data_IF_139110073910
#
_entry.id   IF_139110073910
#
_cell.length_a   1.000
_cell.length_b   1.000
_cell.length_c   1.000
_cell.angle_alpha   90.00
_cell.angle_beta   90.00
_cell.angle_gamma   90.00
#
_symmetry.space_group_name_H-M   'P 1'
#
loop_
_entity.id
_entity.type
_entity.pdbx_description
1 polymer ?
#
# COMPACT_ATOMS: atom_id res chain seq x y z
N UNK A 1 29.42 9.36 -21.09
CA UNK A 1 29.47 8.20 -20.67
C UNK A 1 28.44 8.08 -19.44
N UNK A 2 27.28 8.39 -19.37
CA UNK A 2 26.23 8.43 -18.58
C UNK A 2 24.60 8.17 -19.22
N UNK A 3 24.48 6.72 -19.15
CA UNK A 3 23.55 6.17 -19.98
C UNK A 3 22.60 4.61 -18.93
N UNK A 4 21.41 5.01 -18.36
CA UNK A 4 21.46 3.55 -17.66
C UNK A 4 20.51 3.64 -16.76
N UNK A 5 19.35 4.42 -16.80
CA UNK A 5 18.52 4.50 -15.48
C UNK A 5 17.01 4.90 -15.88
N UNK A 6 16.33 4.07 -16.80
CA UNK A 6 15.46 3.81 -17.51
C UNK A 6 14.31 2.51 -17.49
N UNK A 7 14.88 1.65 -17.25
CA UNK A 7 14.44 -0.12 -16.58
C UNK A 7 13.15 -0.21 -15.38
N UNK A 8 13.31 0.62 -14.67
CA UNK A 8 12.99 0.57 -13.08
C UNK A 8 11.48 0.56 -12.76
N UNK A 9 10.91 1.57 -13.63
CA UNK A 9 9.40 2.03 -13.03
C UNK A 9 8.81 1.19 -13.16
N UNK A 10 8.74 -0.26 -14.15
CA UNK A 10 7.52 -0.96 -14.57
C UNK A 10 7.39 -2.15 -13.23
N UNK A 11 8.38 -3.04 -12.50
CA UNK A 11 8.23 -3.37 -12.16
C UNK A 11 8.18 -2.62 -10.38
N UNK A 12 7.82 -1.49 -10.17
CA UNK A 12 7.00 -1.42 -8.75
C UNK A 12 5.67 -1.10 -9.37
N UNK A 13 4.63 -1.09 -10.77
CA UNK A 13 3.14 -1.09 -10.28
C UNK A 13 3.04 -2.26 -10.39
N UNK A 14 3.54 -3.61 -10.55
CA UNK A 14 2.94 -4.99 -10.33
C UNK A 14 2.86 -5.48 -8.97
N UNK A 15 3.45 -4.64 -8.41
CA UNK A 15 3.43 -5.13 -6.97
C UNK A 15 2.42 -3.96 -5.73
N UNK A 16 1.72 -3.08 -6.43
CA UNK A 16 0.40 -2.43 -6.39
C UNK A 16 -1.09 -3.24 -6.59
N UNK A 17 -0.80 -4.31 -7.61
CA UNK A 17 -2.27 -5.51 -7.84
C UNK A 17 -1.74 -6.10 -6.52
N UNK A 18 -3.03 -5.84 -6.01
CA UNK A 18 -3.60 -7.17 -4.63
C UNK A 18 -4.50 -7.65 -6.18
N UNK A 19 -4.33 -8.77 -6.54
CA UNK A 19 -5.19 -9.61 -6.95
C UNK A 19 -6.05 -9.69 -5.91
N UNK A 20 -7.60 -9.22 -6.49
CA UNK A 20 -8.41 -9.76 -6.47
C UNK A 20 -9.04 -10.97 -6.68
N UNK A 21 -10.12 -11.75 -5.53
CA UNK A 21 -9.43 -12.99 -5.35
C UNK A 21 -10.51 -13.81 -6.85
N UNK A 22 -9.71 -14.09 -8.07
CA UNK A 22 -10.53 -14.83 -8.83
C UNK A 22 -9.99 -16.20 -8.60
N UNK A 23 -9.93 -17.40 -9.16
CA UNK A 23 -10.26 -18.99 -9.32
C UNK A 23 -8.68 -18.49 -10.91
N UNK A 24 -7.65 -18.54 -10.36
CA UNK A 24 -6.70 -19.38 -11.15
C UNK A 24 -5.58 -20.39 -10.23
N UNK A 25 -6.19 -21.35 -10.29
CA UNK A 25 -5.37 -22.45 -9.09
C UNK A 25 -4.23 -23.18 -10.05
N UNK A 26 -4.14 -22.79 -11.16
CA UNK A 26 -2.76 -23.75 -11.76
C UNK A 26 -1.74 -22.88 -11.67
N UNK A 27 -0.65 -22.99 -11.17
CA UNK A 27 0.83 -22.34 -11.05
C UNK A 27 1.29 -21.79 -9.77
N UNK A 28 0.43 -21.73 -8.94
CA UNK A 28 1.11 -21.08 -7.70
C UNK A 28 1.46 -22.12 -6.63
N UNK A 29 2.61 -22.38 -6.09
CA UNK A 29 3.54 -22.83 -5.06
C UNK A 29 3.89 -22.81 -4.08
N UNK A 30 3.79 -22.84 -2.88
CA UNK A 30 3.60 -22.44 -1.49
C UNK A 30 5.72 -22.13 -1.77
N UNK A 31 6.41 -21.25 -1.24
CA UNK A 31 7.70 -21.08 -0.95
C UNK A 31 7.65 -20.49 0.45
N UNK A 32 7.06 -20.29 1.39
CA UNK A 32 7.31 -20.43 3.05
C UNK A 32 6.27 -19.40 3.96
N UNK A 33 6.82 -19.34 4.91
CA UNK A 33 5.94 -18.51 6.05
C UNK A 33 7.17 -17.23 6.18
N UNK A 34 6.48 -16.03 6.43
CA UNK A 34 7.21 -14.78 6.55
C UNK A 34 6.26 -15.16 8.21
N UNK A 35 7.13 -14.94 8.86
CA UNK A 35 7.24 -14.66 10.70
C UNK A 35 7.89 -13.75 11.17
N UNK A 36 7.89 -12.69 11.67
CA UNK A 36 8.50 -12.01 12.42
C UNK A 36 9.15 -11.89 13.99
N UNK A 37 8.04 -12.95 14.14
CA UNK A 37 8.30 -13.25 15.95
C UNK A 37 7.11 -12.41 16.66
N UNK A 38 6.98 -13.50 17.67
CA UNK A 38 5.82 -13.01 18.67
C UNK A 38 6.54 -13.42 20.35
N UNK A 39 6.28 -12.95 21.07
CA UNK A 39 6.35 -13.15 22.61
C UNK A 39 5.30 -14.15 22.93
N UNK A 40 4.37 -14.66 22.07
CA UNK A 40 3.20 -15.51 22.56
C UNK A 40 3.40 -16.78 21.60
N UNK A 41 4.28 -16.98 20.30
CA UNK A 41 4.35 -17.97 19.77
C UNK A 41 5.85 -17.65 18.59
N UNK A 42 6.61 -19.15 18.43
CA UNK A 42 8.16 -19.18 17.80
C UNK A 42 7.49 -19.37 16.14
N UNK A 43 8.00 -19.28 15.43
CA UNK A 43 8.34 -19.95 13.94
C UNK A 43 8.13 -21.37 13.91
N UNK A 44 8.97 -21.97 14.90
CA UNK A 44 8.58 -23.46 14.86
C UNK A 44 7.04 -24.25 14.81
N UNK A 45 6.45 -23.26 16.23
CA UNK A 45 4.72 -23.60 16.65
C UNK A 45 4.42 -23.00 15.01
N UNK A 46 4.33 -22.23 14.71
CA UNK A 46 4.27 -21.88 13.20
C UNK A 46 3.79 -22.77 12.36
N UNK A 47 4.84 -23.18 11.56
CA UNK A 47 5.30 -24.03 11.11
C UNK A 47 4.94 -25.39 11.32
N UNK A 48 5.08 -26.05 12.68
CA UNK A 48 4.36 -27.31 12.73
C UNK A 48 2.79 -27.17 13.06
N UNK A 49 1.85 -25.43 13.18
CA UNK A 49 0.74 -26.03 13.07
C UNK A 49 0.31 -25.80 11.44
N UNK A 50 0.94 -25.31 10.36
CA UNK A 50 0.63 -25.26 9.11
C UNK A 50 1.34 -26.57 8.53
N UNK A 51 2.14 -26.98 8.90
CA UNK A 51 2.58 -28.28 7.86
C UNK A 51 2.36 -28.30 6.46
N UNK A 52 3.04 -27.55 6.37
CA UNK A 52 3.51 -27.41 4.61
C UNK A 52 4.78 -27.79 4.12
N UNK A 53 5.12 -28.05 3.39
CA UNK A 53 6.48 -27.91 2.68
C UNK A 53 6.84 -27.16 1.24
N UNK A 54 7.72 -26.74 1.00
CA UNK A 54 8.34 -25.82 -0.15
C UNK A 54 7.39 -26.61 -1.80
N UNK A 55 6.36 -25.76 -2.31
CA UNK A 55 5.92 -26.83 -3.36
C UNK A 55 4.50 -26.99 -3.06
N UNK A 56 4.27 -26.72 -2.05
CA UNK A 56 2.55 -27.24 -1.64
C UNK A 56 1.77 -26.15 -2.67
N UNK A 57 0.59 -27.21 -3.08
CA UNK A 57 -0.39 -26.37 -4.15
C UNK A 57 -1.17 -25.60 -2.97
N UNK A 58 -1.89 -24.49 -3.74
CA UNK A 58 -2.41 -22.69 -3.05
C UNK A 58 -3.80 -23.66 -2.38
N UNK A 59 -4.20 -24.61 -2.74
CA UNK A 59 -5.51 -25.45 -1.64
C UNK A 59 -4.95 -26.26 -0.40
N UNK A 60 -3.81 -26.67 -0.25
CA UNK A 60 -3.05 -26.55 0.68
C UNK A 60 -2.73 -25.59 1.77
N UNK A 61 -2.64 -24.01 0.98
CA UNK A 61 -2.43 -23.21 1.43
C UNK A 61 -3.33 -22.49 2.07
N UNK A 62 -4.66 -22.65 1.24
CA UNK A 62 -5.74 -21.94 1.72
C UNK A 62 -6.42 -22.87 3.09
N UNK A 63 -6.30 -24.29 3.17
CA UNK A 63 -6.33 -24.88 4.02
C UNK A 63 -5.63 -24.74 5.13
N UNK A 64 -4.68 -24.19 5.13
CA UNK A 64 -3.32 -24.11 6.15
C UNK A 64 -3.47 -22.60 7.16
N UNK A 65 -4.08 -21.71 6.27
CA UNK A 65 -4.76 -20.26 6.47
C UNK A 65 -5.87 -20.51 7.91
N UNK A 66 -6.61 -21.19 6.79
CA UNK A 66 -8.24 -21.64 7.86
C UNK A 66 -7.62 -22.43 9.06
N UNK A 67 -6.74 -23.19 9.21
CA UNK A 67 -6.14 -23.61 10.44
C UNK A 67 -5.43 -22.87 11.35
N UNK A 68 -4.56 -22.03 10.88
CA UNK A 68 -4.00 -20.76 11.60
C UNK A 68 -5.20 -20.12 12.36
N UNK A 69 -6.04 -19.34 11.23
CA UNK A 69 -7.05 -18.56 11.86
C UNK A 69 -7.64 -19.50 12.96
N UNK A 70 -8.48 -20.40 12.78
CA UNK A 70 -8.71 -21.32 14.03
C UNK A 70 -8.16 -21.32 15.30
N UNK A 71 -6.72 -21.46 14.97
CA UNK A 71 -6.17 -21.68 16.09
C UNK A 71 -5.48 -20.28 16.73
N UNK A 72 -5.95 -19.34 16.19
CA UNK A 72 -5.44 -17.84 16.73
C UNK A 72 -6.80 -17.52 17.05
N UNK A 73 -7.89 -17.59 16.87
CA UNK A 73 -9.45 -17.88 17.54
C UNK A 73 -9.63 -18.12 18.91
N UNK A 74 -9.12 -19.77 18.86
CA UNK A 74 -9.20 -20.60 20.01
C UNK A 74 -8.58 -19.62 21.30
N UNK A 75 -6.94 -19.48 20.81
CA UNK A 75 -6.09 -18.37 21.52
C UNK A 75 -6.18 -17.11 21.71
N UNK A 76 -7.17 -16.69 21.82
CA UNK A 76 -7.70 -15.71 21.63
C UNK A 76 -6.86 -14.57 21.09
N UNK A 77 -5.96 -14.70 20.22
CA UNK A 77 -4.56 -14.03 19.93
C UNK A 77 -5.21 -13.37 19.05
N UNK A 78 -5.28 -11.50 18.66
CA UNK A 78 -5.39 -10.99 17.89
C UNK A 78 -3.78 -10.91 16.15
N UNK A 79 -4.67 -11.73 15.16
CA UNK A 79 -2.94 -12.00 14.44
C UNK A 79 -3.83 -11.65 12.79
N UNK A 80 -3.06 -11.40 11.74
CA UNK A 80 -3.43 -10.75 10.40
C UNK A 80 -2.81 -12.11 9.89
N UNK A 81 -3.17 -12.83 9.11
CA UNK A 81 -2.76 -13.85 8.00
C UNK A 81 -2.98 -13.15 6.85
N UNK A 82 -1.77 -13.05 5.48
CA UNK A 82 -2.06 -12.55 4.24
C UNK A 82 -1.37 -13.66 3.34
N UNK A 83 -2.24 -14.25 2.72
CA UNK A 83 -1.67 -14.83 0.93
C UNK A 83 -0.84 -13.99 0.10
N UNK A 84 0.20 -13.99 0.68
CA UNK A 84 1.32 -12.95 -0.61
C UNK A 84 1.47 -13.85 -1.71
N UNK A 85 1.06 -12.89 -2.74
CA UNK A 85 1.49 -13.80 -4.21
C UNK A 85 2.56 -13.09 -4.69
N UNK A 86 3.95 -13.49 -4.92
CA UNK A 86 4.71 -13.34 -5.84
C UNK A 86 4.88 -14.10 -7.05
N UNK A 87 5.57 -13.03 -8.04
CA UNK A 87 5.69 -13.64 -9.36
C UNK A 87 7.52 -14.17 -9.40
N UNK A 88 7.76 -15.43 -10.45
CA UNK A 88 6.85 -16.01 -11.22
C UNK A 88 6.12 -17.35 -9.90
N UNK A 89 4.72 -17.59 -9.65
CA UNK A 89 4.24 -18.89 -9.35
C UNK A 89 4.47 -18.79 -8.06
N UNK A 90 4.66 -18.02 -6.82
CA UNK A 90 5.19 -18.10 -5.31
C UNK A 90 4.23 -17.64 -4.77
N UNK A 91 3.44 -18.24 -3.74
CA UNK A 91 2.57 -17.67 -2.23
C UNK A 91 3.60 -18.05 -1.40
N UNK A 92 3.14 -16.85 -0.39
CA UNK A 92 3.53 -16.92 0.75
C UNK A 92 2.71 -16.86 1.50
N UNK A 93 2.44 -17.40 3.02
CA UNK A 93 1.70 -16.81 4.13
C UNK A 93 2.41 -16.00 5.05
N UNK A 94 1.96 -14.66 5.29
CA UNK A 94 2.60 -13.65 6.18
C UNK A 94 1.64 -13.71 7.43
N UNK A 95 2.03 -14.21 8.40
CA UNK A 95 1.99 -13.98 9.71
C UNK A 95 2.03 -12.99 10.20
N UNK A 96 1.21 -12.37 10.66
CA UNK A 96 1.57 -11.44 12.48
C UNK A 96 0.97 -11.30 13.19
N UNK A 97 1.44 -11.85 14.27
CA UNK A 97 0.64 -11.49 15.66
C UNK A 97 0.75 -10.37 16.39
N UNK A 98 -0.69 -9.32 16.75
CA UNK A 98 -0.21 -8.18 17.03
C UNK A 98 -0.28 -8.18 18.34
N UNK A 99 0.72 -7.99 18.70
CA UNK A 99 1.39 -7.77 20.18
C UNK A 99 0.27 -6.01 20.77
N UNK A 100 0.55 -6.14 22.16
CA UNK A 100 0.50 -4.96 23.03
C UNK A 100 1.45 -4.00 22.42
N UNK A 101 2.64 -4.10 22.25
CA UNK A 101 3.47 -3.20 22.12
C UNK A 101 2.85 -2.25 20.57
N UNK A 102 2.18 -2.87 19.74
CA UNK A 102 1.36 -1.92 18.49
C UNK A 102 0.19 -1.57 19.18
N UNK A 103 -0.47 -1.41 19.71
CA UNK A 103 -1.21 -0.93 20.25
C UNK A 103 -1.01 1.01 20.51
N UNK A 104 0.32 0.95 20.30
CA UNK A 104 1.07 1.97 20.54
C UNK A 104 1.14 2.68 19.37
N UNK A 105 1.14 2.53 18.60
CA UNK A 105 1.42 2.83 16.47
C UNK A 105 0.03 3.67 16.68
N UNK A 106 0.41 5.31 17.07
CA UNK A 106 -1.18 6.06 17.02
C UNK A 106 -1.84 5.64 15.75
N UNK A 107 -3.07 5.89 15.64
CA UNK A 107 -3.79 6.05 14.31
C UNK A 107 -5.23 7.02 14.30
N UNK A 108 -5.30 7.25 13.02
CA UNK A 108 -5.97 8.64 13.26
C UNK A 108 -7.46 8.12 13.83
N UNK A 109 -8.22 9.19 14.42
CA UNK A 109 -9.26 9.14 14.60
C UNK A 109 -10.44 10.16 13.88
N UNK A 110 -11.98 9.18 13.39
CA UNK A 110 -12.26 9.77 12.18
C UNK A 110 -13.20 11.38 12.94
N UNK A 111 -13.07 12.22 11.68
CA UNK A 111 -13.48 13.61 12.04
C UNK A 111 -15.12 13.35 12.36
N UNK A 112 -15.54 13.75 13.45
CA UNK A 112 -17.20 13.73 13.59
C UNK A 112 -17.62 12.30 12.94
N UNK A 113 -17.66 11.07 13.41
CA UNK A 113 -18.07 9.99 12.75
C UNK A 113 -19.49 9.76 12.32
N UNK A 114 -19.61 10.05 10.76
CA UNK A 114 -21.44 10.11 10.10
C UNK A 114 -21.35 9.70 9.08
N UNK A 115 -22.54 8.80 8.62
CA UNK A 115 -22.63 8.42 7.25
C UNK A 115 -22.81 9.57 6.44
N UNK A 116 -22.24 9.14 5.87
CA UNK A 116 -21.82 10.89 4.42
C UNK A 116 -22.99 10.40 3.58
N UNK A 117 -23.34 11.62 3.50
CA UNK A 117 -24.73 11.34 1.57
C UNK A 117 -23.97 11.90 0.37
N UNK A 118 -23.47 11.14 -0.53
CA UNK A 118 -23.00 11.55 -1.67
C UNK A 118 -24.18 12.00 -2.20
N UNK A 119 -23.75 13.08 -3.55
CA UNK A 119 -24.80 13.30 -4.15
C UNK A 119 -25.28 12.54 -5.45
N UNK A 120 -24.51 11.72 -5.61
CA UNK A 120 -25.12 10.34 -6.95
C UNK A 120 -24.42 9.11 -6.54
N UNK A 121 -25.36 8.16 -6.90
CA UNK A 121 -24.40 6.70 -6.51
C UNK A 121 -23.97 6.37 -7.66
N UNK A 122 -23.96 7.32 -9.08
CA UNK A 122 -23.60 6.64 -10.41
C UNK A 122 -22.21 6.52 -10.33
N UNK A 123 -21.40 6.80 -9.64
CA UNK A 123 -19.79 6.87 -10.05
C UNK A 123 -19.45 5.81 -9.01
N UNK A 124 -20.37 4.93 -8.20
CA UNK A 124 -20.11 3.32 -7.46
C UNK A 124 -20.21 2.64 -8.52
N UNK A 125 -21.66 2.77 -9.06
CA UNK A 125 -21.97 1.91 -10.37
C UNK A 125 -20.92 1.60 -11.23
N UNK A 126 -20.25 2.83 -11.72
CA UNK A 126 -18.96 2.87 -12.91
C UNK A 126 -17.94 2.26 -12.04
N UNK A 127 -17.68 2.05 -10.80
CA UNK A 127 -16.81 1.71 -10.38
C UNK A 127 -16.49 0.04 -10.15
N UNK A 128 -17.99 -0.10 -9.80
CA UNK A 128 -18.20 -1.62 -9.62
C UNK A 128 -18.10 -2.46 -11.50
N UNK A 129 -18.15 -1.38 -12.40
CA UNK A 129 -18.13 -1.84 -13.81
C UNK A 129 -16.72 -1.89 -14.32
N UNK A 130 -15.83 -1.04 -13.70
CA UNK A 130 -14.38 -0.90 -13.86
C UNK A 130 -13.99 -2.16 -12.84
N UNK A 131 -14.48 -2.67 -11.85
CA UNK A 131 -13.73 -3.64 -11.25
C UNK A 131 -14.27 -5.07 -11.97
N UNK A 132 -15.46 -4.81 -12.28
CA UNK A 132 -15.60 -6.29 -13.27
C UNK A 132 -14.31 -6.56 -14.74
N UNK A 133 -14.48 -5.41 -15.16
CA UNK A 133 -13.84 -5.86 -16.47
C UNK A 133 -12.37 -5.75 -15.99
N UNK A 134 -11.98 -5.62 -15.08
CA UNK A 134 -10.50 -5.80 -14.72
C UNK A 134 -10.36 -6.73 -14.45
N UNK A 135 -10.99 -7.32 -13.55
CA UNK A 135 -11.17 -9.20 -13.03
C UNK A 135 -11.22 -9.89 -14.14
N UNK A 136 -11.96 -9.66 -15.34
CA UNK A 136 -12.34 -10.46 -16.74
C UNK A 136 -10.94 -10.79 -17.38
N UNK A 137 -10.60 -9.08 -17.55
CA UNK A 137 -9.16 -9.09 -18.10
C UNK A 137 -8.02 -9.91 -17.11
N UNK A 138 -8.16 -10.26 -15.97
CA UNK A 138 -7.11 -11.08 -15.20
C UNK A 138 -7.48 -12.35 -15.46
N UNK A 139 -8.58 -12.71 -15.58
CA UNK A 139 -9.49 -14.29 -15.62
C UNK A 139 -9.14 -14.67 -16.65
N UNK A 140 -8.88 -13.61 -18.14
CA UNK A 140 -8.13 -14.13 -19.73
C UNK A 140 -6.81 -13.91 -19.94
N UNK A 141 -5.77 -13.86 -18.17
CA UNK A 141 -4.44 -14.11 -18.13
C UNK A 141 -3.73 -12.96 -19.47
N UNK A 142 -4.40 -11.74 -18.82
CA UNK A 142 -4.01 -10.41 -19.61
C UNK A 142 -4.56 -9.20 -18.99
N UNK A 143 -3.95 -8.99 -17.92
CA UNK A 143 -4.28 -8.18 -16.45
C UNK A 143 -3.74 -6.48 -17.24
N UNK A 144 -5.03 -6.17 -17.18
CA UNK A 144 -4.40 -4.55 -17.56
C UNK A 144 -3.29 -3.86 -16.56
N UNK A 145 -2.28 -3.25 -17.55
CA UNK A 145 -1.56 -2.35 -16.32
C UNK A 145 -2.11 -0.75 -16.24
N UNK A 146 -1.86 -0.70 -15.28
CA UNK A 146 -2.07 0.85 -14.87
C UNK A 146 -1.05 1.54 -15.17
N UNK A 147 -0.72 3.06 -15.44
CA UNK A 147 -0.50 4.08 -15.71
C UNK A 147 -0.85 5.03 -15.21
N UNK A 148 -0.09 6.54 -15.00
CA UNK A 148 -0.05 7.40 -14.32
C UNK A 148 -0.19 9.04 -14.96
N UNK A 149 -0.55 9.11 -16.09
CA UNK A 149 -0.34 10.56 -16.79
C UNK A 149 -0.84 11.59 -16.25
N UNK A 150 -0.35 12.17 -16.17
CA UNK A 150 -0.38 13.56 -15.40
C UNK A 150 -1.27 13.56 -13.56
N UNK A 151 -0.70 12.18 -13.02
CA UNK A 151 -1.44 12.13 -12.07
C UNK A 151 -3.02 11.34 -12.23
N UNK A 152 -3.28 11.19 -13.27
CA UNK A 152 -4.47 10.24 -13.46
C UNK A 152 -4.09 8.73 -13.87
N UNK A 153 -4.95 8.56 -13.04
CA UNK A 153 -5.44 6.42 -13.11
C UNK A 153 -5.46 5.81 -14.21
N UNK A 154 -4.61 5.59 -15.23
CA UNK A 154 -5.47 4.97 -16.32
C UNK A 154 -4.91 3.62 -16.57
N UNK A 155 -5.87 2.60 -17.35
CA UNK A 155 -5.39 1.13 -18.03
C UNK A 155 -4.81 0.99 -19.41
N UNK A 156 -4.10 0.20 -19.90
CA UNK A 156 -3.29 -0.19 -20.56
C UNK A 156 -4.75 -0.80 -21.37
N UNK A 157 -6.19 -1.27 -20.87
CA UNK A 157 -7.00 -1.77 -21.74
C UNK A 157 -8.05 -0.25 -21.86
N UNK A 158 -8.48 -0.05 -23.62
CA UNK A 158 -8.92 0.87 -23.89
C UNK A 158 -10.74 0.80 -23.39
N UNK A 159 -11.23 -0.28 -23.40
CA UNK A 159 -13.21 -0.26 -22.65
C UNK A 159 -12.70 0.20 -21.17
N UNK A 160 -11.53 -0.58 -20.36
CA UNK A 160 -11.72 0.39 -18.95
C UNK A 160 -11.56 1.90 -18.87
N UNK A 161 -10.69 1.92 -20.23
CA UNK A 161 -10.38 3.60 -20.14
C UNK A 161 -11.66 4.55 -20.16
N UNK A 162 -12.54 3.87 -21.21
CA UNK A 162 -13.76 4.72 -21.85
C UNK A 162 -14.52 4.60 -20.46
N UNK A 163 -14.98 3.69 -19.36
CA UNK A 163 -15.93 3.88 -18.25
C UNK A 163 -14.80 5.30 -16.99
N UNK A 164 -13.75 4.81 -17.35
CA UNK A 164 -13.03 6.05 -16.60
C UNK A 164 -12.98 7.38 -17.03
N UNK A 165 -13.47 7.65 -18.31
CA UNK A 165 -13.94 8.78 -18.60
C UNK A 165 -15.20 9.06 -18.24
N UNK A 166 -15.92 8.27 -18.51
CA UNK A 166 -17.09 8.81 -17.76
C UNK A 166 -17.36 8.76 -16.45
N UNK A 167 -16.05 7.86 -15.54
CA UNK A 167 -16.00 8.55 -13.79
C UNK A 167 -15.49 9.93 -14.00
N UNK A 168 -14.82 10.23 -14.81
CA UNK A 168 -14.02 11.58 -14.77
C UNK A 168 -14.94 13.03 -14.96
N UNK A 169 -16.29 12.40 -15.47
CA UNK A 169 -17.30 13.61 -15.65
C UNK A 169 -18.01 13.78 -14.33
N UNK A 170 -17.71 13.01 -13.40
CA UNK A 170 -18.44 13.39 -11.79
C UNK A 170 -17.23 14.10 -11.18
N UNK A 171 -16.31 13.50 -11.20
CA UNK A 171 -14.98 13.84 -10.59
C UNK A 171 -14.81 14.81 -9.67
N UNK A 172 -14.49 16.02 -10.36
CA UNK A 172 -15.00 17.11 -10.20
C UNK A 172 -15.95 17.99 -8.82
N UNK A 173 -16.74 17.67 -9.49
CA UNK A 173 -18.20 18.07 -8.50
C UNK A 173 -18.23 17.11 -7.51
N UNK A 174 -17.81 16.13 -7.16
CA UNK A 174 -17.95 15.12 -5.76
C UNK A 174 -16.51 15.02 -5.59
N UNK A 175 -15.94 15.74 -5.66
CA UNK A 175 -14.91 15.66 -4.84
C UNK A 175 -13.90 16.09 -3.34
N UNK A 176 -15.20 16.77 -2.74
CA UNK A 176 -15.29 17.02 -2.00
C UNK A 176 -16.22 16.34 -0.87
N UNK A 177 -17.37 15.41 -1.93
CA UNK A 177 -18.04 14.85 -0.96
C UNK A 177 -17.50 13.73 -0.88
N UNK A 178 -16.35 12.89 -1.11
CA UNK A 178 -15.35 12.01 -1.16
C UNK A 178 -14.50 11.98 0.00
N UNK A 179 -13.93 13.29 -0.36
CA UNK A 179 -13.09 13.48 0.93
C UNK A 179 -13.87 13.84 2.19
N UNK A 180 -15.13 13.80 2.23
CA UNK A 180 -15.52 13.71 3.40
C UNK A 180 -15.86 12.74 3.72
N UNK A 181 -16.61 11.44 3.04
CA UNK A 181 -16.62 9.96 3.17
C UNK A 181 -15.27 9.48 4.32
N UNK A 182 -14.05 9.90 3.22
CA UNK A 182 -12.92 9.55 3.67
C UNK A 182 -12.63 10.06 5.43
N UNK A 183 -12.70 11.13 5.70
CA UNK A 183 -12.70 11.35 6.57
C UNK A 183 -13.65 11.00 7.76
N UNK A 184 -14.99 10.89 7.64
CA UNK A 184 -16.13 11.11 8.67
C UNK A 184 -16.34 9.64 8.82
N UNK A 185 -16.46 8.79 7.57
CA UNK A 185 -17.48 8.18 7.33
C UNK A 185 -16.83 6.72 8.12
N UNK A 186 -17.87 6.17 8.64
CA UNK A 186 -17.15 4.81 9.75
C UNK A 186 -17.14 3.92 8.85
N UNK A 187 -17.67 3.67 7.71
CA UNK A 187 -17.52 2.35 6.78
C UNK A 187 -16.42 2.47 5.63
N UNK A 188 -15.16 1.80 6.41
CA UNK A 188 -14.09 1.15 5.90
C UNK A 188 -14.21 1.47 4.47
N UNK A 189 -15.37 0.18 4.07
CA UNK A 189 -15.40 -0.38 2.67
C UNK A 189 -15.67 1.42 1.90
N UNK A 190 -16.23 2.15 2.07
CA UNK A 190 -16.70 3.40 1.38
C UNK A 190 -15.59 4.25 1.45
N UNK A 191 -15.18 4.45 2.66
CA UNK A 191 -13.80 4.92 2.36
C UNK A 191 -12.89 4.68 1.20
N UNK A 192 -12.52 3.43 1.06
CA UNK A 192 -11.29 2.97 0.17
C UNK A 192 -11.76 3.34 -1.12
N UNK A 193 -13.27 2.83 -1.43
CA UNK A 193 -13.57 2.91 -2.88
C UNK A 193 -13.89 4.78 -2.78
N UNK A 194 -13.90 5.56 -2.16
CA UNK A 194 -13.62 7.04 -2.29
C UNK A 194 -12.60 7.65 -2.54
N UNK A 195 -11.24 6.88 -1.95
CA UNK A 195 -9.85 6.79 -2.23
C UNK A 195 -9.49 6.73 -3.55
N UNK A 196 -10.18 5.68 -4.04
CA UNK A 196 -9.98 4.87 -5.58
C UNK A 196 -10.78 5.98 -6.33
N UNK A 197 -11.95 6.50 -5.83
CA UNK A 197 -12.41 7.45 -7.23
C UNK A 197 -12.32 9.00 -6.79
N UNK A 198 -11.48 9.18 -6.15
CA UNK A 198 -10.41 10.64 -6.14
C UNK A 198 -9.09 10.24 -7.50
N UNK A 199 -8.95 9.37 -7.89
CA UNK A 199 -7.85 8.86 -8.89
C UNK A 199 -8.17 9.91 -9.98
N UNK A 200 -9.73 10.09 -10.24
CA UNK A 200 -10.41 10.58 -11.22
C UNK A 200 -11.15 11.98 -11.27
N UNK A 201 -10.48 12.61 -9.61
CA UNK A 201 -11.25 13.97 -8.97
C UNK A 201 -10.76 14.85 -9.73
N UNK A 202 -8.83 15.08 -9.97
CA UNK A 202 -8.24 16.44 -10.16
C UNK A 202 -7.53 16.66 -8.66
N UNK A 203 -7.11 18.16 -8.55
CA UNK A 203 -6.60 19.01 -7.48
C UNK A 203 -5.45 17.81 -6.70
N UNK A 204 -5.01 16.66 -7.48
CA UNK A 204 -3.85 15.70 -6.87
C UNK A 204 -3.35 16.34 -6.22
N UNK A 205 -2.50 17.41 -6.13
CA UNK A 205 -1.50 17.95 -4.60
C UNK A 205 -2.39 18.19 -3.71
N UNK A 206 -3.66 18.70 -3.16
CA UNK A 206 -4.32 18.87 -2.85
C UNK A 206 -5.19 17.61 -2.18
N UNK A 207 -5.35 16.70 -2.76
CA UNK A 207 -5.84 15.84 -2.70
C UNK A 207 -4.98 14.62 -1.56
N UNK A 208 -3.70 14.51 -2.13
CA UNK A 208 -2.56 14.18 -1.33
C UNK A 208 -1.91 14.30 0.30
N UNK A 209 -2.33 16.24 0.54
CA UNK A 209 -2.10 16.73 1.64
C UNK A 209 -3.45 16.08 2.28
N UNK A 210 -4.78 16.42 1.96
CA UNK A 210 -6.00 16.11 2.74
C UNK A 210 -6.01 14.19 3.42
N UNK A 211 -5.53 13.22 2.49
CA UNK A 211 -5.13 12.17 2.19
C UNK A 211 -3.58 11.32 3.87
N UNK A 212 -3.20 12.51 3.69
CA UNK A 212 -1.52 11.90 4.73
C UNK A 212 -2.56 11.55 5.94
N UNK A 213 -3.35 11.89 6.39
CA UNK A 213 -3.99 11.63 7.68
C UNK A 213 -4.69 10.20 7.34
N UNK A 214 -5.04 9.41 6.31
CA UNK A 214 -5.90 8.45 5.98
C UNK A 214 -4.23 7.46 5.97
N UNK A 215 -3.02 7.54 5.94
CA UNK A 215 -1.87 6.75 5.76
C UNK A 215 -1.98 6.41 7.27
N UNK A 216 -2.75 6.42 8.46
CA UNK A 216 -2.68 6.65 9.82
C UNK A 216 -4.08 5.96 9.60
N UNK A 217 -5.42 5.83 8.75
CA UNK A 217 -6.50 5.07 9.42
C UNK A 217 -6.08 3.82 10.33
N UNK A 218 -7.44 3.71 11.30
CA UNK A 218 -7.68 1.84 12.15
C UNK A 218 -7.74 1.18 10.72
N UNK A 219 -8.12 1.13 9.60
CA UNK A 219 -8.50 0.09 8.95
C UNK A 219 -7.21 0.10 7.53
N UNK A 220 -6.52 -1.24 7.77
CA UNK A 220 -5.43 -1.43 6.79
C UNK A 220 -5.33 -1.00 5.05
N UNK A 221 -6.80 -1.44 4.52
CA UNK A 221 -7.19 -1.26 3.30
C UNK A 221 -7.20 0.10 3.04
N UNK A 222 -7.93 1.01 3.87
CA UNK A 222 -7.87 2.19 3.99
C UNK A 222 -6.29 3.26 4.04
N UNK A 223 -5.29 2.95 4.54
CA UNK A 223 -4.46 3.19 4.58
C UNK A 223 -3.49 2.67 3.27
N UNK A 224 -3.66 1.46 2.80
CA UNK A 224 -2.93 1.01 1.42
C UNK A 224 -3.58 1.62 0.46
N UNK A 225 -5.00 1.91 0.22
CA UNK A 225 -5.96 2.61 -0.55
C UNK A 225 -5.05 4.07 -0.75
N UNK A 226 -5.00 5.01 0.47
CA UNK A 226 -4.06 6.31 0.65
C UNK A 226 -2.86 6.25 0.15
N UNK A 227 -2.20 5.48 0.60
CA UNK A 227 0.07 5.00 0.22
C UNK A 227 -0.58 4.82 -1.59
N UNK A 228 -1.67 4.25 -1.95
CA UNK A 228 -1.51 3.57 -3.85
C UNK A 228 -1.97 5.00 -4.22
N UNK A 229 -2.71 5.71 -3.63
CA UNK A 229 -3.32 6.97 -4.40
C UNK A 229 -1.90 7.97 -4.52
N UNK A 230 -1.24 8.19 -3.30
CA UNK A 230 -0.24 9.01 -2.93
C UNK A 230 1.50 8.99 -3.87
N UNK A 231 1.86 7.23 -3.38
CA UNK A 231 2.89 7.20 -4.26
C UNK A 231 3.05 7.69 -5.76
N UNK A 232 2.36 7.36 -6.89
CA UNK A 232 2.67 7.48 -8.21
C UNK A 232 2.34 9.14 -8.38
N UNK A 233 2.05 9.95 -7.04
CA UNK A 233 1.84 11.50 -7.68
C UNK A 233 2.83 11.99 -6.74
N UNK A 234 4.01 11.46 -6.31
CA UNK A 234 4.95 12.39 -5.79
C UNK A 234 5.55 12.79 -6.74
N UNK A 235 5.73 12.68 -7.81
CA UNK A 235 6.64 13.19 -8.96
C UNK A 235 6.03 14.81 -8.93
N UNK A 236 4.71 14.85 -9.04
CA UNK A 236 3.74 15.99 -9.74
C UNK A 236 3.99 16.80 -8.42
N UNK A 237 3.94 16.33 -6.98
CA UNK A 237 3.70 17.46 -5.84
C UNK A 237 4.82 18.66 -5.98
N UNK A 238 4.36 19.69 -5.51
CA UNK A 238 4.98 20.79 -5.15
C UNK A 238 6.46 21.09 -4.22
N UNK A 239 6.78 21.58 -3.93
CA UNK A 239 8.25 21.74 -3.42
C UNK A 239 7.57 21.99 -1.50
N UNK A 240 7.28 22.70 -1.56
CA UNK A 240 6.35 23.22 -0.43
C UNK A 240 5.08 22.44 0.28
N UNK A 241 5.46 21.01 -0.69
CA UNK A 241 4.19 19.80 0.27
C UNK A 241 4.56 19.40 0.80
N UNK A 242 3.85 19.15 2.27
CA UNK A 242 4.08 18.78 3.72
C UNK A 242 5.01 17.24 3.83
N UNK A 243 5.95 17.13 3.05
CA UNK A 243 7.01 15.68 2.94
C UNK A 243 7.32 15.33 4.10
N UNK A 244 7.54 16.32 5.41
CA UNK A 244 7.67 15.53 6.86
C UNK A 244 6.11 15.34 7.42
N UNK A 245 5.30 15.34 7.40
CA UNK A 245 4.40 14.86 8.11
C UNK A 245 4.05 13.72 6.87
N UNK A 246 4.23 14.08 6.11
CA UNK A 246 3.70 12.10 4.87
C UNK A 246 4.59 11.44 5.06
N UNK A 247 6.28 12.04 5.34
CA UNK A 247 7.17 10.80 6.19
C UNK A 247 7.16 9.88 7.32
N UNK A 248 6.18 11.01 8.27
CA UNK A 248 5.93 10.25 9.32
C UNK A 248 5.00 9.69 9.59
N UNK A 249 3.89 9.46 8.63
CA UNK A 249 2.80 8.62 8.94
C UNK A 249 3.28 7.43 8.18
N UNK A 250 3.77 7.50 7.17
CA UNK A 250 4.65 6.44 6.22
C UNK A 250 5.63 5.28 6.83
N UNK A 251 6.18 6.21 7.87
CA UNK A 251 7.23 5.48 8.83
C UNK A 251 6.83 4.58 9.90
N UNK A 252 5.39 5.23 10.29
CA UNK A 252 4.20 4.82 11.63
C UNK A 252 3.84 3.24 10.57
N UNK A 253 3.41 3.57 9.27
CA UNK A 253 2.88 2.23 8.73
C UNK A 253 3.66 1.35 8.50
N UNK A 254 4.94 1.67 8.08
CA UNK A 254 6.30 0.75 7.91
C UNK A 254 6.20 -0.18 8.77
N UNK A 255 5.65 0.24 10.44
CA UNK A 255 5.89 -0.64 11.72
C UNK A 255 4.84 -1.43 12.07
N UNK A 256 3.71 -1.02 11.45
CA UNK A 256 2.02 -1.61 11.47
C UNK A 256 2.01 -3.56 11.18
N UNK A 257 1.46 -4.43 11.88
CA UNK A 257 1.25 -5.46 11.38
C UNK A 257 1.02 -6.06 10.25
N UNK A 258 1.28 -5.88 9.25
CA UNK A 258 0.39 -5.64 7.68
C UNK A 258 1.86 -6.23 6.84
N UNK A 259 1.76 -7.11 6.24
CA UNK A 259 2.53 -7.37 4.93
C UNK A 259 2.95 -5.92 3.97
N UNK A 260 0.95 -5.85 3.66
CA UNK A 260 0.88 -4.74 2.81
C UNK A 260 1.25 -3.59 3.12
N UNK A 261 0.47 -3.18 4.94
CA UNK A 261 1.33 -1.99 5.22
C UNK A 261 2.63 -1.98 5.47
N UNK A 262 3.60 -2.73 5.30
CA UNK A 262 5.06 -2.62 5.56
C UNK A 262 5.90 -2.23 3.86
N UNK A 263 5.18 -3.55 3.22
CA UNK A 263 6.28 -3.19 1.66
C UNK A 263 5.76 -1.76 1.18
N UNK A 264 4.38 -1.31 0.84
CA UNK A 264 3.60 -0.34 0.54
C UNK A 264 4.88 1.46 1.04
N UNK A 265 4.78 1.07 2.14
CA UNK A 265 5.42 2.08 3.30
C UNK A 265 6.77 2.17 2.57
N UNK A 266 7.49 1.07 2.70
CA UNK A 266 9.20 1.26 2.61
C UNK A 266 9.22 1.67 0.83
N UNK A 267 8.35 1.09 0.12
CA UNK A 267 8.73 1.72 -1.55
C UNK A 267 8.28 3.49 -1.37
N UNK A 268 6.77 3.94 -0.89
CA UNK A 268 6.75 4.85 -0.20
C UNK A 268 8.07 5.73 0.27
N UNK A 269 8.61 5.33 1.58
CA UNK A 269 10.08 5.81 2.29
C UNK A 269 11.11 5.97 1.20
N UNK A 270 11.38 5.20 0.39
CA UNK A 270 12.34 4.76 -0.68
C UNK A 270 11.93 6.28 -1.45
N UNK A 271 10.92 6.09 -2.19
CA UNK A 271 10.57 7.31 -3.02
C UNK A 271 10.19 8.42 -2.96
N UNK A 272 10.70 8.53 -1.44
CA UNK A 272 10.22 10.04 -0.86
C UNK A 272 11.50 10.46 -0.37
N UNK A 273 12.92 9.74 -0.04
CA UNK A 273 14.33 10.09 0.41
C UNK A 273 15.15 10.32 -1.48
N UNK A 274 14.51 9.36 -1.69
CA UNK A 274 14.98 10.03 -3.77
C UNK A 274 14.48 11.21 -4.11
N UNK A 275 13.59 11.60 -3.44
CA UNK A 275 13.11 13.26 -4.47
C UNK A 275 13.64 14.23 -3.30
N UNK A 276 13.83 13.78 -2.08
CA UNK A 276 13.47 14.68 -1.17
C UNK A 276 14.78 14.02 0.61
N UNK A 277 16.31 13.93 0.06
CA UNK A 277 17.05 13.34 1.06
C UNK A 277 17.43 13.77 2.21
N UNK A 278 16.75 15.12 2.15
CA UNK A 278 17.13 15.27 3.42
C UNK A 278 16.35 15.01 4.58
N UNK A 279 15.11 14.14 4.23
CA UNK A 279 14.33 13.31 4.92
C UNK A 279 15.17 11.78 5.61
N UNK A 280 15.89 11.78 5.09
CA UNK A 280 16.56 10.21 5.49
C UNK A 280 17.04 10.20 6.65
N UNK A 281 17.82 11.31 7.64
CA UNK A 281 17.63 10.90 8.63
C UNK A 281 16.33 10.56 9.82
N UNK A 282 15.16 11.59 10.03
CA UNK A 282 13.65 11.07 10.34
C UNK A 282 13.87 9.45 9.73
N UNK A 283 13.81 9.58 8.50
CA UNK A 283 13.09 7.80 8.28
C UNK A 283 14.22 6.90 8.61
N UNK A 284 15.42 7.02 8.86
CA UNK A 284 16.04 6.12 9.59
C UNK A 284 15.72 6.28 11.10
N UNK A 285 15.96 7.09 11.35
CA UNK A 285 15.76 6.76 13.31
C UNK A 285 14.32 6.31 13.58
N UNK A 286 13.28 6.91 13.02
CA UNK A 286 11.77 5.89 13.06
C UNK A 286 12.23 3.69 12.46
N UNK A 287 12.32 3.93 11.41
CA UNK A 287 12.64 2.38 10.99
C UNK A 287 13.99 1.61 10.53
N UNK A 288 14.95 2.15 11.08
CA UNK A 288 16.07 1.43 11.29
C UNK A 288 15.68 0.03 11.47
N UNK A 289 15.80 0.15 12.92
CA UNK A 289 15.36 -1.70 13.50
C UNK A 289 14.64 -2.32 12.82
N UNK A 290 13.43 -2.07 12.29
CA UNK A 290 12.20 -2.80 11.02
C UNK A 290 13.34 -3.09 9.84
N UNK A 291 13.50 -1.88 8.87
CA UNK A 291 14.45 -2.31 8.09
C UNK A 291 15.32 -3.40 8.05
N UNK A 292 16.16 -3.40 9.12
CA UNK A 292 17.28 -4.39 9.24
C UNK A 292 16.84 -5.58 9.60
N UNK A 293 15.71 -5.54 10.27
CA UNK A 293 15.31 -6.88 10.74
C UNK A 293 14.48 -7.80 9.49
N UNK A 294 13.62 -6.71 8.00
CA UNK A 294 12.81 -7.06 6.92
C UNK A 294 14.11 -7.80 5.77
N UNK A 295 15.08 -6.83 5.73
CA UNK A 295 16.27 -7.68 5.09
C UNK A 295 16.55 -8.78 5.33
N UNK A 296 16.87 -8.65 6.56
CA UNK A 296 17.72 -10.23 6.95
C UNK A 296 16.91 -11.14 7.40
N UNK A 297 15.55 -10.71 7.57
CA UNK A 297 14.78 -12.26 7.87
C UNK A 297 13.19 -12.50 7.05
N UNK A 298 12.95 -11.36 5.68
CA UNK A 298 11.96 -11.60 5.10
C UNK A 298 11.99 -12.15 4.06
N UNK A 299 10.98 -13.78 3.88
CA UNK A 299 11.02 -14.67 2.60
C UNK A 299 10.77 -14.41 1.33
N UNK A 300 9.90 -12.57 1.47
CA UNK A 300 9.27 -12.38 0.58
C UNK A 300 10.21 -11.69 -0.40
N UNK A 301 10.59 -11.68 -1.98
CA UNK A 301 11.70 -10.89 -2.54
C UNK A 301 11.74 -9.74 -2.27
N UNK A 302 10.77 -9.00 -2.60
CA UNK A 302 9.77 -7.51 -3.08
C UNK A 302 10.41 -6.50 -1.75
N UNK A 303 10.29 -7.25 -0.39
CA UNK A 303 10.16 -6.95 0.38
C UNK A 303 11.41 -6.76 1.54
N UNK A 304 12.27 -7.96 1.32
CA UNK A 304 13.95 -7.89 1.28
C UNK A 304 14.25 -7.15 0.36
N UNK A 305 14.39 -7.16 -1.14
CA UNK A 305 15.03 -6.37 -1.66
C UNK A 305 15.31 -4.65 -1.00
N UNK A 306 13.75 -4.20 -1.39
CA UNK A 306 13.70 -2.59 -0.25
C UNK A 306 13.89 -2.77 0.85
N UNK A 307 14.11 -3.19 1.13
CA UNK A 307 14.72 -2.90 3.01
C UNK A 307 16.27 -3.27 3.03
N UNK A 308 16.37 -3.94 1.83
CA UNK A 308 18.19 -3.93 1.82
C UNK A 308 18.81 -2.46 0.96
N UNK A 309 17.73 -2.01 0.37
CA UNK A 309 18.53 -0.75 -0.80
C UNK A 309 18.17 0.06 0.02
N UNK A 310 17.17 0.35 1.78
CA UNK A 310 16.88 1.30 2.99
C UNK A 310 18.20 1.33 3.58
N UNK A 311 18.14 -0.22 3.90
CA UNK A 311 19.47 0.04 4.88
C UNK A 311 20.80 0.44 3.83
N UNK A 312 21.08 0.19 3.29
CA UNK A 312 22.28 0.84 2.32
C UNK A 312 22.20 2.00 2.24
N UNK A 313 21.20 2.82 2.21
CA UNK A 313 21.11 4.34 2.67
C UNK A 313 21.02 4.75 3.35
N UNK A 314 20.42 4.11 4.39
CA UNK A 314 20.88 4.54 6.26
C UNK A 314 22.00 4.38 6.71
N UNK A 315 23.17 3.75 5.63
CA UNK A 315 23.81 3.85 6.10
C UNK A 315 25.61 4.45 5.59
N UNK A 316 24.91 5.13 4.81
CA UNK A 316 25.49 6.73 4.60
C UNK A 316 25.84 7.62 5.05
N UNK A 317 26.89 8.39 4.78
CA UNK A 317 26.96 9.18 6.07
C UNK A 317 25.88 10.68 5.40
N UNK A 318 24.95 10.89 6.89
CA UNK A 318 24.21 12.36 6.50
C UNK A 318 25.01 13.73 5.62
N UNK A 319 25.10 13.70 4.28
CA UNK A 319 25.02 14.79 3.55
C UNK A 319 23.50 16.03 4.11
N UNK A 320 23.42 16.55 5.40
CA UNK A 320 22.49 18.05 5.59
C UNK A 320 22.77 18.96 4.60
N UNK A 321 22.54 19.34 3.63
CA UNK A 321 22.38 20.15 2.54
C UNK A 321 21.24 21.00 3.53
N UNK A 322 22.13 22.27 3.71
CA UNK A 322 21.02 23.85 4.36
C UNK A 322 20.49 24.27 3.23
N UNK A 323 19.04 23.49 2.98
CA UNK A 323 18.09 24.20 1.92
C UNK A 323 17.81 25.58 2.53
N UNK A 324 18.48 26.04 1.23
CA UNK A 324 18.10 27.59 1.06
C UNK A 324 17.12 27.95 0.42
N UNK A 325 15.70 27.73 1.63
CA UNK A 325 15.09 28.46 1.02
C UNK A 325 15.10 30.18 0.14
N UNK A 326 14.88 29.91 -1.28
CA UNK A 326 14.56 31.00 -2.49
C UNK A 326 13.15 31.40 -2.15
N UNK A 327 13.11 32.79 -1.14
CA UNK A 327 11.94 33.80 -0.75
C UNK A 327 11.56 33.52 -2.00
N UNK A 328 11.52 33.64 -2.98
CA UNK A 328 10.34 33.72 -4.40
C UNK A 328 9.37 33.11 -4.13
N UNK A 329 8.31 33.95 -4.34
CA UNK A 329 7.00 33.44 -4.10
C UNK A 329 6.62 32.80 -5.81
N UNK A 330 6.31 31.63 -5.86
CA UNK A 330 6.09 30.57 -6.73
C UNK A 330 4.61 31.56 -7.37
N UNK A 331 4.66 32.78 -8.53
CA UNK A 331 3.82 32.98 -9.27
C UNK A 331 3.40 31.82 -10.27
N UNK A 332 2.87 30.98 -10.02
CA UNK A 332 2.19 29.77 -10.65
C UNK A 332 0.70 29.15 -10.55
N UNK A 333 -0.11 29.55 -11.39
CA UNK A 333 -1.37 29.02 -11.83
C UNK A 333 -1.68 27.94 -10.75
#
# INVERSE_FOLDING_TARGET
MIGGYRAVCALLLALFVLPAGASGDEGYSYEGLEFFGSSQITRGELEGIIHLRSGASIKSVDRACQKLESYFEKARLPVNIEKIFSPPDRVYIAVDVVERSHDKIPTRLLDNPHNVLTKSEKPDILLDRLHERLELLESEGRPAKERYEGGVLLYSDEAANQIIEDLRRFGPAMRDDWLEVVRSDPNPERRCRAIEQLNWAGLYSRTCYLLIRSVDDTNHKVRAAAVRFIYPRLDILPVDFPYEPLMQAVCREAQRPSHDDRIKSLYLILKLIEKMPDLTPMARDITMESVKRYAAQSRIPALRNVSERLATIYALPIKVKKRQWSDEPSSGF
#
